data_IF_071958668696
#
_entry.id   IF_071958668696
#
_cell.length_a   1.000
_cell.length_b   1.000
_cell.length_c   1.000
_cell.angle_alpha   90.00
_cell.angle_beta   90.00
_cell.angle_gamma   90.00
#
_symmetry.space_group_name_H-M   'P 1'
#
loop_
_entity.id
_entity.type
_entity.pdbx_description
1 polymer ?
#
# COMPACT_ATOMS: atom_id res chain seq x y z
N UNK A 1 3.08 13.74 -1.84
CA UNK A 1 3.35 15.50 -0.58
C UNK A 1 4.34 15.27 -0.56
N UNK A 2 5.91 14.86 0.05
CA UNK A 2 7.02 14.86 -0.36
C UNK A 2 7.58 15.28 -1.43
N UNK A 3 7.49 15.59 -2.32
CA UNK A 3 7.71 16.54 -4.07
C UNK A 3 6.96 17.33 -3.72
N UNK A 4 5.84 17.99 -3.09
CA UNK A 4 5.61 19.07 -2.99
C UNK A 4 6.11 20.33 -1.88
N UNK A 5 6.31 19.49 -0.78
CA UNK A 5 6.61 19.94 0.34
C UNK A 5 7.87 20.36 0.08
N UNK A 6 8.94 19.74 -0.76
CA UNK A 6 10.57 20.66 -1.35
C UNK A 6 10.00 20.96 -2.42
N UNK A 7 8.90 21.47 -3.06
CA UNK A 7 9.05 22.14 -4.12
C UNK A 7 8.38 23.53 -3.73
N UNK A 8 7.88 23.77 -1.75
CA UNK A 8 7.33 24.81 -1.86
C UNK A 8 9.02 25.61 -1.05
N UNK A 9 10.23 24.56 -0.47
CA UNK A 9 11.01 25.07 -0.44
C UNK A 9 12.40 25.15 -1.66
N UNK A 10 11.54 25.52 -2.32
CA UNK A 10 12.14 25.60 -4.10
C UNK A 10 11.90 26.97 -4.47
N UNK A 11 9.97 26.93 -4.10
CA UNK A 11 9.50 28.42 -4.44
C UNK A 11 9.89 29.16 -3.51
N UNK A 12 10.13 28.81 -2.21
CA UNK A 12 10.56 30.19 -1.44
C UNK A 12 12.05 30.55 -0.92
N UNK A 13 12.81 29.92 -1.44
CA UNK A 13 14.32 29.76 -2.65
C UNK A 13 14.47 30.72 -3.63
N UNK A 14 12.95 30.88 -4.62
CA UNK A 14 13.06 31.50 -6.24
C UNK A 14 13.72 30.82 -6.37
N UNK A 15 13.99 29.16 -6.22
CA UNK A 15 14.44 28.63 -7.29
C UNK A 15 14.20 28.99 -9.32
N UNK A 16 15.14 28.72 -9.67
CA UNK A 16 15.02 28.87 -11.00
C UNK A 16 14.27 28.41 -12.45
N UNK A 17 14.45 26.90 -11.44
CA UNK A 17 14.32 25.15 -12.01
C UNK A 17 13.00 25.03 -11.49
N UNK A 18 12.28 25.88 -10.58
CA UNK A 18 10.80 24.99 -9.97
C UNK A 18 10.12 24.33 -10.63
N UNK A 19 9.95 25.28 -11.94
CA UNK A 19 8.85 24.79 -13.22
C UNK A 19 8.76 23.43 -13.62
N UNK A 20 10.25 22.93 -13.35
CA UNK A 20 10.67 22.11 -13.69
C UNK A 20 10.47 21.06 -13.41
N UNK A 21 10.42 21.13 -11.89
CA UNK A 21 10.38 19.92 -10.91
C UNK A 21 8.81 20.00 -10.98
N UNK A 22 7.97 21.09 -10.91
CA UNK A 22 6.27 20.87 -10.62
C UNK A 22 5.84 20.06 -11.87
N UNK A 23 6.49 20.91 -12.71
CA UNK A 23 5.84 19.63 -13.98
C UNK A 23 7.03 18.16 -14.67
N UNK A 24 7.25 17.21 -13.67
CA UNK A 24 8.19 16.02 -13.43
C UNK A 24 7.31 15.71 -12.58
N UNK A 25 6.21 16.48 -11.45
CA UNK A 25 5.46 15.79 -10.19
C UNK A 25 4.38 15.73 -11.06
N UNK A 26 3.34 17.17 -12.03
CA UNK A 26 2.23 16.75 -12.23
C UNK A 26 2.31 15.13 -13.40
N UNK A 27 3.05 15.34 -14.35
CA UNK A 27 3.67 14.15 -15.55
C UNK A 27 3.29 12.62 -14.38
N UNK A 28 4.03 12.60 -13.35
CA UNK A 28 4.32 11.90 -12.81
C UNK A 28 2.77 11.43 -12.01
N UNK A 29 1.98 12.15 -11.14
CA UNK A 29 0.73 12.30 -11.03
C UNK A 29 -0.12 11.70 -12.11
N UNK A 30 -0.46 12.55 -13.17
CA UNK A 30 -0.74 12.08 -14.35
C UNK A 30 -0.99 10.80 -14.43
N UNK A 31 0.36 10.50 -14.85
CA UNK A 31 0.63 8.27 -15.11
C UNK A 31 0.38 7.63 -14.51
N UNK A 32 0.69 8.05 -12.92
CA UNK A 32 -0.49 7.09 -11.60
C UNK A 32 -1.42 7.33 -12.07
N UNK A 33 -2.63 8.73 -12.38
CA UNK A 33 -4.13 8.40 -12.14
C UNK A 33 -4.74 7.56 -13.56
N UNK A 34 -3.76 7.79 -14.18
CA UNK A 34 -4.31 7.02 -15.74
C UNK A 34 -3.93 5.29 -15.63
N UNK A 35 -3.10 5.03 -14.90
CA UNK A 35 -2.72 3.59 -14.61
C UNK A 35 -3.79 3.42 -13.53
N UNK A 36 -4.63 3.98 -13.03
CA UNK A 36 -5.29 3.85 -11.41
C UNK A 36 -6.75 3.71 -12.57
N UNK A 37 -7.12 4.46 -12.94
CA UNK A 37 -8.06 4.50 -14.22
C UNK A 37 -8.49 3.59 -14.63
N UNK A 38 -7.20 2.87 -15.66
CA UNK A 38 -7.56 1.77 -16.43
C UNK A 38 -7.51 0.39 -15.36
N UNK A 39 -7.28 0.65 -14.22
CA UNK A 39 -6.97 -0.97 -13.07
C UNK A 39 -8.29 -0.89 -13.05
N UNK A 40 -8.98 0.50 -12.76
CA UNK A 40 -11.00 -0.05 -12.09
C UNK A 40 -11.58 0.17 -13.10
N UNK A 41 -11.31 0.38 -14.84
CA UNK A 41 -11.64 -0.38 -15.92
C UNK A 41 -12.06 -1.22 -16.21
N UNK A 42 -11.07 -2.71 -15.64
CA UNK A 42 -11.08 -3.68 -16.60
C UNK A 42 -12.35 -4.53 -15.97
N UNK A 43 -13.26 -4.40 -15.72
CA UNK A 43 -14.50 -4.86 -15.58
C UNK A 43 -14.11 -5.88 -14.44
N UNK A 44 -13.30 -5.87 -13.70
CA UNK A 44 -13.52 -6.46 -12.30
C UNK A 44 -14.89 -6.64 -11.36
N UNK A 45 -15.39 -5.32 -11.51
CA UNK A 45 -16.29 -4.97 -10.60
C UNK A 45 -17.54 -5.35 -11.36
N UNK A 46 -17.95 -5.74 -12.56
CA UNK A 46 -19.05 -5.57 -13.25
C UNK A 46 -19.48 -7.10 -13.51
N UNK A 47 -18.12 -7.80 -13.55
CA UNK A 47 -18.24 -9.66 -14.15
C UNK A 47 -17.88 -10.43 -13.61
N UNK A 48 -17.56 -10.07 -12.25
CA UNK A 48 -17.44 -11.40 -11.13
C UNK A 48 -17.91 -11.19 -9.99
N UNK A 49 -18.53 -12.08 -9.51
CA UNK A 49 -19.60 -11.82 -8.75
C UNK A 49 -18.87 -12.03 -6.95
N UNK A 50 -19.44 -11.49 -6.26
CA UNK A 50 -18.80 -10.72 -4.80
C UNK A 50 -18.73 -9.44 -4.45
N UNK A 51 -19.00 -8.44 -5.24
CA UNK A 51 -19.53 -7.14 -5.01
C UNK A 51 -20.72 -6.49 -4.52
N UNK A 52 -20.56 -5.96 -3.87
CA UNK A 52 -21.72 -5.31 -3.27
C UNK A 52 -21.92 -3.82 -3.86
N UNK A 53 -23.11 -3.64 -3.74
CA UNK A 53 -23.72 -2.08 -4.03
C UNK A 53 -23.06 -1.34 -3.99
N UNK A 54 -22.42 -1.17 -2.84
CA UNK A 54 -21.21 -0.18 -2.15
C UNK A 54 -20.15 -0.11 -2.71
N UNK A 55 -19.19 -1.40 -3.28
CA UNK A 55 -17.94 -1.41 -3.59
C UNK A 55 -17.94 -1.13 -5.09
N UNK A 56 -19.41 -1.12 -6.23
CA UNK A 56 -19.59 -0.48 -7.29
C UNK A 56 -19.69 1.27 -7.31
N UNK A 57 -20.37 1.28 -6.49
CA UNK A 57 -20.42 2.78 -5.97
C UNK A 57 -19.12 3.42 -5.58
N UNK A 58 -18.40 3.25 -4.58
CA UNK A 58 -16.96 3.11 -4.65
C UNK A 58 -16.06 2.96 -5.47
N UNK A 59 -16.53 2.48 -6.53
CA UNK A 59 -15.36 2.27 -7.76
C UNK A 59 -15.90 3.36 -8.26
N UNK A 60 -16.92 3.59 -8.68
CA UNK A 60 -17.89 4.81 -9.69
C UNK A 60 -17.32 6.42 -9.29
N UNK A 61 -17.44 6.27 -7.25
CA UNK A 61 -16.62 7.32 -6.89
C UNK A 61 -15.31 7.58 -7.31
N UNK A 62 -14.35 7.02 -7.05
CA UNK A 62 -12.60 6.88 -7.65
C UNK A 62 -12.37 7.42 -8.79
N UNK A 63 -13.16 6.33 -9.68
CA UNK A 63 -13.21 6.65 -11.14
C UNK A 63 -13.74 8.28 -11.51
N UNK A 64 -14.62 8.63 -11.36
CA UNK A 64 -15.18 9.96 -11.33
C UNK A 64 -14.34 11.43 -10.93
N UNK A 65 -14.18 10.61 -9.57
CA UNK A 65 -12.74 11.87 -8.89
C UNK A 65 -11.25 11.74 -9.99
N UNK A 66 -10.89 11.06 -10.01
CA UNK A 66 -9.79 10.78 -10.49
C UNK A 66 -9.62 11.36 -12.13
N UNK A 67 -10.95 10.76 -12.85
CA UNK A 67 -11.06 11.15 -14.19
C UNK A 67 -10.92 13.11 -14.34
N UNK A 68 -11.70 13.76 -13.06
CA UNK A 68 -11.86 15.16 -12.76
C UNK A 68 -10.50 15.77 -12.78
N UNK A 69 -9.37 15.05 -12.11
CA UNK A 69 -8.30 15.43 -11.51
C UNK A 69 -7.33 15.59 -13.19
N UNK A 70 -7.53 14.28 -13.83
CA UNK A 70 -6.89 13.89 -14.94
C UNK A 70 -7.48 15.32 -16.01
N UNK A 71 -8.32 15.71 -16.36
CA UNK A 71 -9.30 16.70 -16.76
C UNK A 71 -8.89 17.84 -16.63
N UNK A 72 -8.57 18.33 -15.23
CA UNK A 72 -7.61 19.71 -14.75
C UNK A 72 -7.04 20.08 -14.85
N UNK A 73 -5.56 18.87 -14.88
CA UNK A 73 -3.99 18.76 -14.92
C UNK A 73 -4.12 18.67 -16.90
N UNK A 74 -4.94 18.32 -17.31
CA UNK A 74 -5.55 18.62 -19.14
C UNK A 74 -5.69 19.84 -19.43
N UNK A 75 -6.22 20.70 -18.64
CA UNK A 75 -6.76 22.25 -19.15
C UNK A 75 -5.81 23.05 -18.52
N UNK A 76 -5.12 22.44 -17.21
CA UNK A 76 -4.08 23.62 -16.11
C UNK A 76 -2.57 23.66 -17.35
N UNK A 77 -2.76 22.52 -18.36
CA UNK A 77 -1.20 21.94 -18.76
C UNK A 77 0.34 22.27 -17.44
N UNK A 78 1.00 22.29 -18.73
CA UNK A 78 2.75 22.10 -18.07
C UNK A 78 2.52 23.57 -17.75
N UNK A 79 3.92 23.90 -17.05
CA UNK A 79 4.18 25.65 -16.35
C UNK A 79 5.16 25.89 -17.44
N UNK A 80 5.40 26.95 -18.59
CA UNK A 80 6.90 27.28 -19.05
C UNK A 80 7.69 27.88 -18.59
N UNK A 81 7.44 28.81 -17.42
CA UNK A 81 8.32 29.00 -16.27
C UNK A 81 7.73 29.51 -14.76
N UNK A 82 8.24 29.80 -13.96
CA UNK A 82 8.08 30.08 -12.70
C UNK A 82 6.80 31.33 -11.97
N UNK A 83 6.78 31.95 -13.01
CA UNK A 83 5.16 32.92 -13.36
C UNK A 83 4.30 32.47 -12.25
N UNK A 84 3.65 31.39 -12.59
CA UNK A 84 2.32 30.99 -12.00
C UNK A 84 2.86 29.78 -11.30
N UNK A 85 3.75 29.88 -10.58
CA UNK A 85 3.83 28.30 -9.88
C UNK A 85 3.12 28.30 -8.58
N UNK A 86 2.98 29.66 -7.88
CA UNK A 86 2.18 29.66 -6.91
C UNK A 86 1.03 29.50 -7.33
N UNK A 87 0.44 29.54 -8.37
CA UNK A 87 -0.82 29.36 -8.65
C UNK A 87 -1.15 27.86 -9.11
N UNK A 88 -0.07 27.40 -9.73
CA UNK A 88 -0.32 25.95 -9.49
C UNK A 88 -0.06 25.23 -9.22
N UNK A 89 0.68 25.09 -7.67
CA UNK A 89 0.87 24.92 -6.21
C UNK A 89 -0.70 24.58 -5.81
N UNK A 90 -1.19 25.58 -5.59
CA UNK A 90 -2.45 25.87 -5.08
C UNK A 90 -3.24 24.60 -5.73
N UNK A 91 -3.30 24.29 -7.22
CA UNK A 91 -3.72 23.68 -7.85
C UNK A 91 -3.50 21.93 -7.57
N UNK A 92 -2.21 21.54 -7.63
CA UNK A 92 -1.53 20.60 -6.50
C UNK A 92 -1.87 19.88 -5.61
N UNK A 93 -1.81 21.24 -4.70
CA UNK A 93 -2.65 20.48 -3.40
C UNK A 93 -4.06 20.52 -3.07
N UNK A 94 -4.69 21.13 -4.48
CA UNK A 94 -6.38 20.51 -3.81
C UNK A 94 -6.49 19.04 -4.78
N UNK A 95 -5.77 18.69 -5.46
CA UNK A 95 -5.21 17.95 -6.36
C UNK A 95 -4.68 16.36 -4.94
N UNK A 96 -4.42 16.68 -4.56
CA UNK A 96 -3.70 15.74 -3.72
C UNK A 96 -4.66 15.36 -2.51
N UNK A 97 -5.37 16.67 -2.11
CA UNK A 97 -6.55 16.50 -1.19
C UNK A 97 -7.71 15.94 -1.27
N UNK A 98 -7.81 15.95 -2.95
CA UNK A 98 -9.41 15.24 -3.37
C UNK A 98 -8.55 13.52 -3.29
N UNK A 99 -7.44 13.19 -3.66
CA UNK A 99 -6.70 11.87 -3.33
C UNK A 99 -7.06 11.49 -2.60
N UNK A 100 -6.47 12.32 -1.53
CA UNK A 100 -6.11 11.80 0.34
C UNK A 100 -7.89 11.57 0.96
N UNK A 101 -8.92 12.09 0.18
CA UNK A 101 -9.98 12.14 0.97
C UNK A 101 -10.73 10.70 0.11
N UNK A 102 -9.63 10.65 -0.81
CA UNK A 102 -10.81 8.76 -1.72
C UNK A 102 -9.91 7.71 -1.39
N UNK A 103 -8.40 7.86 -0.61
CA UNK A 103 -7.94 7.02 0.31
C UNK A 103 -8.67 6.50 1.51
N UNK A 104 -9.26 7.54 2.01
CA UNK A 104 -9.66 6.92 3.49
C UNK A 104 -10.98 6.16 3.06
N UNK A 105 -11.24 5.04 3.54
CA UNK A 105 -12.51 4.31 3.41
C UNK A 105 -13.50 4.53 4.74
N UNK A 106 -14.19 4.57 3.98
CA UNK A 106 -15.26 5.22 5.41
C UNK A 106 -16.20 3.50 6.19
N UNK A 107 -15.67 2.81 5.19
CA UNK A 107 -15.98 1.36 5.86
C UNK A 107 -14.78 0.40 6.09
N UNK A 108 -14.71 0.04 7.18
CA UNK A 108 -14.01 -1.15 7.72
C UNK A 108 -13.63 -1.79 6.33
N UNK A 109 -12.40 -2.29 6.07
CA UNK A 109 -12.52 -3.17 4.87
C UNK A 109 -11.94 -4.43 5.84
N UNK A 110 -10.77 -5.72 5.20
CA UNK A 110 -10.66 -6.72 5.58
C UNK A 110 -10.13 -6.82 7.08
N UNK A 111 -10.35 -7.35 8.11
CA UNK A 111 -10.06 -7.27 9.40
C UNK A 111 -8.44 -6.84 9.91
N UNK A 112 -8.03 -6.44 10.13
CA UNK A 112 -6.40 -6.32 10.33
C UNK A 112 -5.84 -7.50 10.88
N UNK A 113 -4.93 -8.09 10.88
CA UNK A 113 -3.66 -9.19 11.20
C UNK A 113 -3.46 -8.86 12.76
N UNK A 114 -3.78 -9.49 13.89
CA UNK A 114 -3.25 -9.28 15.17
C UNK A 114 -2.12 -10.71 15.29
N UNK A 115 -1.40 -10.43 15.88
CA UNK A 115 -0.01 -11.48 16.27
C UNK A 115 -0.18 -11.16 17.79
N UNK A 116 -0.75 -11.86 18.56
CA UNK A 116 -0.86 -11.97 19.98
C UNK A 116 0.43 -12.82 20.64
N UNK A 117 1.18 -12.05 21.73
CA UNK A 117 1.63 -13.07 22.45
C UNK A 117 0.82 -13.62 23.67
N UNK A 118 1.05 -14.75 23.92
CA UNK A 118 0.14 -15.18 24.53
C UNK A 118 1.22 -16.09 25.89
N UNK A 119 0.48 -16.03 27.67
CA UNK A 119 1.06 -16.43 28.19
C UNK A 119 0.23 -17.10 28.98
N UNK A 120 0.34 -18.42 29.05
CA UNK A 120 -0.59 -19.35 29.69
C UNK A 120 -1.85 -18.94 28.97
N UNK A 121 -3.09 -18.76 29.85
CA UNK A 121 -4.41 -18.13 28.91
C UNK A 121 -4.57 -16.21 29.04
N UNK A 122 -3.82 -16.37 28.95
CA UNK A 122 -3.79 -14.45 28.86
C UNK A 122 -2.89 -14.21 27.73
N UNK A 123 -3.75 -12.66 27.35
CA UNK A 123 -3.01 -12.14 26.25
C UNK A 123 -2.15 -11.07 26.54
N UNK A 124 -0.90 -10.97 26.43
CA UNK A 124 -0.10 -10.23 27.44
C UNK A 124 0.72 -9.19 26.59
N UNK A 125 0.40 -9.61 25.18
CA UNK A 125 1.05 -8.29 24.09
C UNK A 125 0.54 -8.49 22.35
N UNK A 126 0.38 -7.51 21.65
CA UNK A 126 0.20 -7.64 20.39
C UNK A 126 0.54 -6.83 19.51
N UNK A 127 1.02 -6.97 18.15
CA UNK A 127 0.95 -6.24 17.15
C UNK A 127 0.41 -6.84 16.18
N UNK A 128 -0.18 -5.16 15.56
CA UNK A 128 -1.28 -5.11 14.55
C UNK A 128 -0.86 -5.17 13.22
N UNK A 129 -1.20 -5.19 12.10
CA UNK A 129 -1.18 -4.88 10.67
C UNK A 129 -2.05 -5.06 9.88
N UNK A 130 -2.70 -3.79 9.02
CA UNK A 130 -3.43 -3.72 8.45
C UNK A 130 -3.64 -4.72 7.44
N UNK A 131 -4.62 -5.78 6.58
CA UNK A 131 -4.26 -6.15 5.85
C UNK A 131 -3.86 -6.43 4.67
N UNK A 132 -4.59 -4.48 4.43
CA UNK A 132 -3.94 -4.40 2.81
C UNK A 132 -2.30 -4.40 2.81
N UNK A 133 -1.33 -3.79 3.85
CA UNK A 133 -0.08 -4.48 3.50
C UNK A 133 0.43 -5.47 3.11
N UNK A 134 -0.27 -6.74 3.47
CA UNK A 134 -0.19 -7.99 3.50
C UNK A 134 -0.85 -8.78 2.15
N UNK A 135 -1.74 -7.93 1.97
CA UNK A 135 -2.36 -8.30 0.92
C UNK A 135 -1.83 -8.94 -0.77
N UNK A 136 -2.07 -10.04 -1.21
CA UNK A 136 -1.29 -10.58 -2.74
C UNK A 136 -2.29 -10.06 -3.53
N UNK A 137 -1.95 -9.76 -5.13
CA UNK A 137 -2.65 -9.18 -5.76
C UNK A 137 -1.66 -9.76 -7.38
N UNK A 138 -1.94 -10.23 -8.18
CA UNK A 138 -0.92 -10.39 -9.54
C UNK A 138 -0.73 -8.93 -9.93
N UNK A 139 -1.78 -8.35 -9.61
CA UNK A 139 -1.39 -6.86 -10.09
C UNK A 139 -0.16 -5.98 -9.37
N UNK A 140 1.06 -5.75 -9.29
CA UNK A 140 1.94 -4.94 -8.68
C UNK A 140 1.35 -4.07 -7.74
N UNK A 141 0.51 -2.91 -8.26
CA UNK A 141 -0.28 -1.66 -7.83
C UNK A 141 -0.91 -2.11 -6.72
N UNK A 142 -1.69 -3.03 -6.66
CA UNK A 142 -2.46 -3.48 -6.01
C UNK A 142 -1.87 -4.59 -4.43
N UNK A 143 -0.85 -4.69 -4.76
CA UNK A 143 -0.06 -5.87 -3.81
C UNK A 143 0.33 -4.91 -2.72
N UNK A 144 0.11 -5.45 -1.42
CA UNK A 144 0.19 -5.16 -0.29
C UNK A 144 1.93 -4.89 -0.19
N UNK A 145 2.67 -3.67 0.59
CA UNK A 145 4.21 -2.88 0.46
C UNK A 145 4.93 -4.37 1.35
N UNK A 146 4.27 -4.95 2.19
CA UNK A 146 4.77 -6.04 3.13
C UNK A 146 4.46 -7.72 2.69
N UNK A 147 3.75 -7.57 1.60
CA UNK A 147 3.13 -8.99 1.46
C UNK A 147 4.42 -10.16 1.17
N UNK A 148 4.43 -11.10 1.32
CA UNK A 148 5.66 -12.07 1.74
C UNK A 148 6.67 -11.50 0.67
N UNK A 149 7.21 -10.67 2.41
CA UNK A 149 8.47 -10.35 2.49
C UNK A 149 8.30 -10.66 4.65
N UNK A 150 9.83 -10.55 5.03
CA UNK A 150 9.93 -10.71 6.38
C UNK A 150 9.76 -9.45 7.26
N UNK A 151 9.03 -9.00 7.98
CA UNK A 151 8.63 -8.06 8.68
C UNK A 151 8.90 -8.38 10.27
N UNK A 152 9.39 -7.42 10.89
CA UNK A 152 10.15 -6.98 12.15
C UNK A 152 8.44 -6.36 12.79
N UNK A 153 8.39 -7.49 13.74
CA UNK A 153 7.22 -6.53 15.06
C UNK A 153 7.32 -6.64 16.03
N UNK A 154 7.32 -5.54 17.05
CA UNK A 154 7.15 -5.20 17.97
C UNK A 154 5.80 -5.33 19.04
N UNK A 155 5.53 -6.24 19.58
CA UNK A 155 4.24 -6.15 20.25
C UNK A 155 4.35 -5.18 21.18
N UNK A 156 3.29 -4.78 21.52
CA UNK A 156 3.10 -3.31 22.69
C UNK A 156 1.99 -4.11 23.38
N UNK A 157 1.84 -3.30 24.96
CA UNK A 157 0.78 -3.69 25.55
C UNK A 157 -0.51 -3.32 25.18
N UNK A 158 -1.55 -4.25 25.39
CA UNK A 158 -2.63 -3.70 24.61
C UNK A 158 -3.54 -2.72 25.46
N UNK A 159 -3.09 -2.38 26.46
CA UNK A 159 -3.95 -1.53 27.36
C UNK A 159 -3.17 0.08 26.67
N UNK A 160 -1.84 -0.08 25.84
CA UNK A 160 -1.39 1.11 25.35
C UNK A 160 -1.23 1.70 24.05
N UNK A 161 -2.30 1.13 23.73
CA UNK A 161 -2.69 1.31 22.07
C UNK A 161 -2.11 2.72 21.26
N UNK A 162 -2.15 4.17 22.14
CA UNK A 162 -2.29 5.45 21.10
C UNK A 162 -0.63 5.74 21.72
N UNK A 163 0.76 5.30 22.50
CA UNK A 163 0.90 5.31 22.47
C UNK A 163 2.33 4.34 22.12
N UNK A 164 3.42 5.21 21.40
CA UNK A 164 4.60 4.76 20.68
C UNK A 164 5.33 3.54 21.86
N UNK A 165 5.06 2.62 20.65
CA UNK A 165 6.01 1.37 22.21
C UNK A 165 7.17 1.80 22.14
N UNK A 166 7.38 2.21 23.83
CA UNK A 166 8.66 2.84 23.99
C UNK A 166 10.02 1.58 24.32
N UNK A 167 8.92 0.44 25.13
CA UNK A 167 9.81 -0.98 25.24
C UNK A 167 8.73 -2.06 24.49
N UNK A 168 9.33 -3.03 24.09
CA UNK A 168 9.07 -4.24 23.62
C UNK A 168 9.72 -4.98 24.47
N UNK A 169 9.35 -6.13 24.57
CA UNK A 169 9.45 -7.38 25.55
C UNK A 169 9.84 -8.38 24.49
N UNK A 170 9.87 -8.48 23.17
CA UNK A 170 10.40 -9.52 22.10
C UNK A 170 10.23 -8.92 20.90
N UNK A 171 11.12 -8.98 19.93
CA UNK A 171 11.10 -8.57 18.63
C UNK A 171 10.72 -10.22 17.65
N UNK A 172 9.69 -10.02 17.21
CA UNK A 172 9.26 -11.22 16.39
C UNK A 172 9.25 -10.73 14.73
N UNK A 173 10.12 -11.42 14.58
CA UNK A 173 10.81 -11.58 12.56
C UNK A 173 9.51 -12.56 11.91
N UNK A 174 8.75 -12.38 11.43
CA UNK A 174 7.63 -12.88 10.86
C UNK A 174 7.60 -12.69 9.01
N UNK A 175 7.36 -13.80 8.06
CA UNK A 175 6.89 -14.01 7.09
C UNK A 175 5.42 -14.03 6.70
N UNK A 176 4.64 -13.04 6.21
CA UNK A 176 3.44 -12.85 6.14
C UNK A 176 2.62 -12.56 4.91
N UNK A 177 1.62 -13.70 4.58
CA UNK A 177 1.45 -13.45 3.06
C UNK A 177 -0.33 -13.42 3.15
N UNK A 178 -1.38 -13.02 2.55
CA UNK A 178 -2.44 -12.87 2.90
C UNK A 178 -3.36 -12.82 1.46
N UNK A 179 -4.01 -14.05 0.75
CA UNK A 179 -4.50 -13.86 -0.33
C UNK A 179 -5.44 -15.49 -0.86
N UNK A 180 -6.04 -15.63 -2.05
CA UNK A 180 -6.33 -16.29 -2.03
C UNK A 180 -5.59 -17.29 -2.62
N UNK A 181 -6.46 -18.72 -1.81
CA UNK A 181 -5.61 -19.71 -2.03
C UNK A 181 -5.39 -20.69 -3.69
N UNK A 182 -5.68 -20.15 -4.21
CA UNK A 182 -5.41 -20.44 -5.70
C UNK A 182 -4.30 -19.62 -6.21
N UNK A 183 -3.28 -18.90 -5.37
CA UNK A 183 -2.21 -18.11 -5.41
C UNK A 183 -1.22 -18.70 -4.21
N UNK A 184 -1.49 -20.12 -3.77
CA UNK A 184 -0.57 -20.61 -2.89
C UNK A 184 1.15 -20.83 -3.92
N UNK A 185 0.91 -21.17 -4.82
CA UNK A 185 2.51 -21.04 -5.61
C UNK A 185 3.19 -19.54 -5.28
N UNK A 186 2.29 -18.45 -5.27
CA UNK A 186 3.25 -16.98 -4.98
C UNK A 186 3.60 -16.85 -4.35
N UNK A 187 2.71 -17.38 -2.93
CA UNK A 187 3.61 -17.49 -1.49
C UNK A 187 4.65 -18.82 -1.30
N UNK A 188 4.66 -20.00 -1.91
CA UNK A 188 5.40 -20.48 -1.99
C UNK A 188 7.02 -19.97 -2.35
N UNK A 189 6.94 -19.43 -3.46
CA UNK A 189 8.08 -18.37 -4.25
C UNK A 189 8.44 -17.28 -3.34
N UNK A 190 7.85 -16.44 -2.50
CA UNK A 190 8.24 -15.81 -1.98
C UNK A 190 8.75 -16.32 -0.39
N UNK A 191 8.61 -17.11 -0.07
CA UNK A 191 9.26 -17.47 0.78
C UNK A 191 11.06 -17.35 0.94
N UNK A 192 11.89 -17.03 1.86
CA UNK A 192 12.68 -16.91 2.01
C UNK A 192 14.22 -17.79 1.68
N UNK A 193 14.99 -17.93 1.09
CA UNK A 193 16.18 -19.09 0.89
C UNK A 193 16.56 -20.02 2.02
N UNK A 194 16.89 -20.90 2.32
CA UNK A 194 17.17 -21.88 3.49
C UNK A 194 15.78 -22.55 3.95
N UNK A 195 14.42 -22.63 3.66
CA UNK A 195 12.98 -22.72 4.23
C UNK A 195 13.11 -24.14 2.83
N UNK A 196 12.97 -25.67 3.22
CA UNK A 196 12.62 -26.47 2.78
C UNK A 196 10.87 -26.62 2.77
N UNK A 197 10.32 -26.20 1.55
CA UNK A 197 9.12 -26.79 1.33
C UNK A 197 9.15 -28.00 0.54
N UNK A 198 8.13 -29.21 0.95
CA UNK A 198 7.43 -30.08 0.42
C UNK A 198 6.78 -30.13 -0.48
N UNK A 199 7.37 -30.17 -1.86
CA UNK A 199 6.38 -29.63 -2.87
C UNK A 199 5.69 -31.20 -3.11
N UNK A 200 5.82 -32.26 -2.33
CA UNK A 200 5.17 -33.10 -2.40
C UNK A 200 3.78 -33.36 -2.31
N UNK A 201 2.69 -33.36 -3.45
CA UNK A 201 1.56 -33.54 -3.46
C UNK A 201 0.66 -32.73 -3.63
N UNK A 202 0.30 -31.64 -3.02
CA UNK A 202 -0.72 -30.52 -3.15
C UNK A 202 0.07 -29.38 -3.00
N UNK A 203 0.22 -27.96 -3.95
CA UNK A 203 0.47 -27.07 -4.14
C UNK A 203 -0.38 -25.84 -3.27
N UNK A 204 -1.95 -26.50 -3.41
CA UNK A 204 -2.86 -25.96 -2.62
C UNK A 204 -3.08 -26.01 -0.81
N UNK A 205 -2.11 -27.18 -0.74
CA UNK A 205 -2.35 -27.08 0.89
C UNK A 205 -0.82 -26.55 1.76
N UNK A 206 -0.86 -25.55 2.25
CA UNK A 206 0.06 -25.27 3.32
C UNK A 206 0.54 -25.99 4.55
N UNK A 207 1.67 -26.95 4.54
CA UNK A 207 2.25 -27.40 5.63
C UNK A 207 1.96 -27.18 6.98
N UNK A 208 2.25 -27.78 8.39
CA UNK A 208 1.73 -27.27 9.31
C UNK A 208 3.05 -26.36 10.28
N UNK A 209 4.21 -26.70 9.20
CA UNK A 209 5.02 -26.28 10.01
C UNK A 209 6.54 -26.43 8.41
N UNK A 210 7.64 -25.40 8.40
CA UNK A 210 8.43 -25.42 7.01
C UNK A 210 9.37 -25.90 7.92
N UNK A 211 10.89 -26.34 7.68
CA UNK A 211 12.13 -26.92 8.14
C UNK A 211 12.93 -25.98 7.41
N UNK A 212 13.32 -24.65 8.39
CA UNK A 212 14.75 -24.25 8.23
C UNK A 212 15.77 -25.30 8.06
N UNK A 213 16.40 -25.94 6.60
CA UNK A 213 17.65 -26.96 6.62
C UNK A 213 18.81 -26.42 6.33
N UNK A 214 19.13 -24.77 6.12
CA UNK A 214 20.17 -24.23 6.00
C UNK A 214 20.71 -22.82 6.11
N UNK A 215 21.47 -22.37 6.75
CA UNK A 215 22.40 -21.06 6.70
C UNK A 215 23.41 -21.71 5.92
N UNK A 216 22.97 -21.02 4.20
CA UNK A 216 23.89 -21.21 2.86
C UNK A 216 24.21 -19.74 2.90
N UNK A 217 24.61 -18.88 3.73
CA UNK A 217 25.06 -17.36 4.15
C UNK A 217 26.14 -17.80 4.98
N UNK A 218 27.58 -18.16 4.56
CA UNK A 218 28.40 -17.80 5.27
C UNK A 218 28.78 -16.80 5.10
N UNK A 219 29.34 -15.80 6.19
CA UNK A 219 30.01 -14.08 5.83
C UNK A 219 28.66 -13.40 6.08
#
# INVERSE_FOLDING_TARGET
EARLEKLEDLVATQNPTAFEIYNETIRALKAHCTRYVYVLDIGKYEKKGGNTRLDRHRANLCLKNVENILERIKINGELPNNNYIRIAMIHAYQYLRKLRNLCEDPQHSLPDVFVWMIAGSKRVAYSRLSAEQILHSEEAAEMGAKCGRRVSLFPGNPDDEDETVEYSACKIDAFLWLGNAKYAAACWSAIPPGYETDHGANVDTFPKYIEYNRSTVRK
#
